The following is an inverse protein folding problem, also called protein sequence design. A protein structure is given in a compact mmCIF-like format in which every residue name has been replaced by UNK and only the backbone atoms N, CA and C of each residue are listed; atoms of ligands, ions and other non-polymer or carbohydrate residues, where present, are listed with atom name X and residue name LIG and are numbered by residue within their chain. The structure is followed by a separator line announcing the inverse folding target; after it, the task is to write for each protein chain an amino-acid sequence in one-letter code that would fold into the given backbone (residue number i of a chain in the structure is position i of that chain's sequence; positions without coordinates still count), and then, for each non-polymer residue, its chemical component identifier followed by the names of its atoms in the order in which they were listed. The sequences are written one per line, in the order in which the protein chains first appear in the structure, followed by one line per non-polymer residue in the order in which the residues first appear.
data_IF_909244484230
#
_entry.id   IF_909244484230
#
_cell.length_a   1.000
_cell.length_b   1.000
_cell.length_c   1.000
_cell.angle_alpha   90.00
_cell.angle_beta   90.00
_cell.angle_gamma   90.00
#
_symmetry.space_group_name_H-M   'P 1'
#
loop_
_entity.id
_entity.type
_entity.pdbx_description
1 polymer ?
#
# COMPACT_ATOMS: atom_id res chain seq x y z
N UNK A 1 -9.27 -10.63 -16.11
CA UNK A 1 -8.42 -10.24 -17.41
C UNK A 1 -6.97 -10.01 -16.86
N UNK A 2 -6.55 -9.97 -15.44
CA UNK A 2 -5.68 -10.15 -15.26
C UNK A 2 -4.96 -11.99 -15.62
N UNK A 3 -5.80 -12.78 -15.41
CA UNK A 3 -5.58 -14.07 -16.07
C UNK A 3 -4.37 -14.01 -17.22
N UNK A 4 -4.91 -12.90 -17.98
CA UNK A 4 -4.14 -13.10 -19.48
C UNK A 4 -2.85 -12.42 -19.53
N UNK A 5 -2.73 -11.78 -18.44
CA UNK A 5 -1.13 -10.88 -18.32
C UNK A 5 -0.34 -12.27 -17.49
N UNK A 6 -0.72 -12.91 -16.66
CA UNK A 6 -0.32 -13.93 -16.02
C UNK A 6 0.14 -14.64 -16.83
N UNK A 7 -0.56 -15.40 -17.84
CA UNK A 7 -0.72 -16.34 -18.76
C UNK A 7 0.36 -16.21 -19.95
N UNK A 8 0.85 -15.44 -19.97
CA UNK A 8 1.88 -14.37 -21.31
C UNK A 8 3.30 -14.77 -21.14
N UNK A 9 3.68 -15.65 -19.64
CA UNK A 9 5.07 -15.80 -19.28
C UNK A 9 5.18 -17.08 -18.75
N UNK A 10 3.91 -18.21 -18.99
CA UNK A 10 3.88 -19.53 -18.64
C UNK A 10 3.96 -19.48 -16.97
N UNK A 11 4.01 -18.45 -16.41
CA UNK A 11 3.42 -18.83 -14.83
C UNK A 11 2.37 -19.38 -14.73
N UNK A 12 2.00 -20.78 -14.81
CA UNK A 12 1.25 -22.02 -13.89
C UNK A 12 1.33 -21.33 -12.27
N UNK A 13 0.37 -20.20 -12.07
CA UNK A 13 0.28 -19.65 -10.38
C UNK A 13 0.19 -20.95 -9.72
N UNK A 14 1.49 -21.73 -9.15
CA UNK A 14 1.52 -22.65 -8.21
C UNK A 14 0.50 -22.01 -6.79
N UNK A 15 0.11 -22.63 -5.73
CA UNK A 15 -0.20 -21.85 -4.47
C UNK A 15 0.63 -21.83 -3.38
N UNK A 16 1.50 -21.82 -3.95
CA UNK A 16 2.84 -21.24 -3.53
C UNK A 16 3.74 -20.17 -4.00
N UNK A 17 3.13 -19.39 -4.83
CA UNK A 17 3.65 -17.69 -5.69
C UNK A 17 2.82 -17.06 -3.89
N UNK A 18 3.90 -15.81 -4.14
CA UNK A 18 3.75 -14.78 -3.16
C UNK A 18 3.27 -13.88 -3.84
N UNK A 19 1.84 -13.16 -3.97
CA UNK A 19 2.21 -11.53 -4.67
C UNK A 19 1.74 -10.26 -4.09
N UNK A 20 2.87 -9.63 -4.45
CA UNK A 20 2.86 -8.32 -3.70
C UNK A 20 2.83 -7.21 -4.93
N UNK A 21 2.11 -6.60 -4.61
CA UNK A 21 1.32 -5.08 -5.52
C UNK A 21 1.84 -3.78 -4.57
N UNK A 22 2.75 -2.84 -5.49
CA UNK A 22 2.69 -1.72 -5.15
C UNK A 22 1.75 -0.65 -6.35
N UNK A 23 1.03 0.22 -5.24
CA UNK A 23 -0.04 0.72 -6.19
C UNK A 23 0.78 2.36 -5.84
N UNK A 24 0.69 3.04 -6.81
CA UNK A 24 1.51 3.94 -7.38
C UNK A 24 2.28 4.54 -6.87
N UNK A 25 3.21 2.83 -7.98
CA UNK A 25 4.83 2.55 -7.83
C UNK A 25 6.06 3.77 -8.20
N UNK A 26 5.23 4.95 -8.88
CA UNK A 26 6.00 6.41 -9.32
C UNK A 26 7.42 5.72 -10.44
N UNK A 27 7.94 5.90 -10.17
CA UNK A 27 9.56 5.84 -10.59
C UNK A 27 10.13 4.40 -10.87
N UNK A 28 9.24 3.55 -10.38
CA UNK A 28 9.58 2.11 -9.45
C UNK A 28 11.12 1.93 -9.17
N UNK A 29 11.49 2.54 -8.52
CA UNK A 29 12.51 2.67 -7.31
C UNK A 29 12.37 1.28 -6.57
N UNK A 30 11.46 1.86 -5.66
CA UNK A 30 11.03 1.06 -4.47
C UNK A 30 10.50 -0.49 -4.51
N UNK A 31 9.71 -0.64 -6.01
CA UNK A 31 9.45 -2.05 -6.12
C UNK A 31 10.82 -2.86 -6.61
N UNK A 32 11.95 -2.05 -7.38
CA UNK A 32 12.93 -2.36 -7.81
C UNK A 32 13.91 -2.80 -6.62
N UNK A 33 14.27 -2.45 -5.83
CA UNK A 33 14.82 -2.75 -4.79
C UNK A 33 14.07 -3.57 -3.78
N UNK A 34 13.11 -3.64 -3.43
CA UNK A 34 11.96 -5.04 -3.05
C UNK A 34 12.30 -6.31 -4.21
N UNK A 35 12.03 -6.13 -4.77
CA UNK A 35 12.06 -7.23 -6.36
C UNK A 35 13.69 -7.86 -6.06
N UNK A 36 14.79 -7.53 -5.68
CA UNK A 36 15.96 -7.60 -5.22
C UNK A 36 16.40 -8.74 -4.06
N UNK A 37 15.88 -8.05 -3.08
CA UNK A 37 15.83 -8.36 -1.88
C UNK A 37 14.93 -9.60 -1.69
N UNK A 38 14.25 -9.74 -1.93
CA UNK A 38 13.05 -10.75 -1.83
C UNK A 38 14.01 -11.52 -2.78
N UNK A 39 14.95 -12.25 -2.79
CA UNK A 39 15.76 -13.38 -3.94
C UNK A 39 14.70 -14.49 -3.66
N UNK A 40 13.67 -14.68 -3.83
CA UNK A 40 12.30 -15.66 -3.11
C UNK A 40 12.04 -15.91 -4.90
N UNK A 41 12.31 -17.03 -5.18
CA UNK A 41 12.34 -17.50 -6.54
C UNK A 41 10.55 -17.54 -6.98
N UNK A 42 9.72 -17.41 -5.61
CA UNK A 42 8.15 -17.81 -6.02
C UNK A 42 7.30 -16.06 -5.26
N UNK A 43 8.20 -15.03 -5.32
CA UNK A 43 7.66 -13.28 -5.62
C UNK A 43 7.18 -13.15 -6.92
N UNK A 44 5.82 -12.80 -7.39
CA UNK A 44 5.25 -12.00 -8.32
C UNK A 44 4.95 -10.45 -7.74
N UNK A 45 5.77 -10.00 -8.37
CA UNK A 45 5.98 -8.34 -7.72
C UNK A 45 4.89 -7.44 -8.48
N UNK A 46 3.88 -6.71 -8.88
CA UNK A 46 3.34 -6.01 -9.37
C UNK A 46 2.98 -4.53 -9.00
N UNK A 47 3.53 -3.46 -10.21
CA UNK A 47 3.86 -2.60 -10.03
C UNK A 47 2.61 -1.49 -10.45
N UNK A 48 1.73 -0.49 -10.38
CA UNK A 48 0.75 0.10 -10.54
C UNK A 48 1.04 1.70 -10.52
N UNK A 49 1.18 2.13 -11.89
CA UNK A 49 1.31 4.03 -11.93
C UNK A 49 0.46 4.21 -12.92
N UNK A 50 -0.24 5.45 -12.77
CA UNK A 50 -0.80 6.14 -13.63
C UNK A 50 -0.46 7.38 -14.40
N UNK A 51 0.63 8.38 -13.95
CA UNK A 51 1.72 8.55 -14.71
C UNK A 51 2.41 8.27 -15.64
N UNK A 52 2.32 7.91 -17.02
CA UNK A 52 2.77 7.61 -18.21
C UNK A 52 4.70 8.02 -17.96
N UNK A 53 5.19 8.97 -17.46
CA UNK A 53 6.54 9.52 -17.89
C UNK A 53 6.74 8.64 -16.87
N UNK A 54 6.49 8.59 -15.29
CA UNK A 54 6.71 7.94 -14.03
C UNK A 54 6.98 5.90 -14.42
N UNK A 55 5.49 5.79 -15.02
CA UNK A 55 5.67 4.49 -15.60
C UNK A 55 6.82 3.95 -16.69
N UNK A 56 7.25 5.27 -17.75
CA UNK A 56 8.26 5.00 -18.23
C UNK A 56 9.50 5.24 -18.08
N UNK A 57 9.68 5.76 -16.90
CA UNK A 57 11.12 5.67 -16.20
C UNK A 57 11.33 4.21 -15.46
N UNK A 58 9.78 3.88 -14.89
CA UNK A 58 10.21 2.41 -14.03
C UNK A 58 10.18 1.73 -15.00
N UNK A 59 9.54 1.19 -16.11
CA UNK A 59 10.46 0.43 -17.53
C UNK A 59 11.69 0.19 -17.74
N UNK A 60 12.17 1.56 -17.70
CA UNK A 60 13.59 1.63 -18.37
C UNK A 60 14.43 1.20 -16.69
N UNK A 61 14.00 1.17 -16.07
CA UNK A 61 15.08 0.57 -14.72
C UNK A 61 14.92 -0.64 -14.46
N UNK A 62 13.54 -1.39 -14.16
CA UNK A 62 13.31 -2.79 -14.23
C UNK A 62 13.24 -3.63 -15.30
N UNK A 63 13.65 -4.65 -15.40
CA UNK A 63 14.20 -5.21 -16.09
C UNK A 63 14.69 -6.92 -15.35
N UNK A 64 13.53 -7.33 -14.92
CA UNK A 64 13.16 -8.60 -14.21
C UNK A 64 11.82 -9.72 -14.45
N UNK A 65 12.49 -10.56 -14.54
CA UNK A 65 11.50 -11.88 -15.00
C UNK A 65 9.81 -11.83 -13.91
N UNK A 66 10.25 -11.53 -12.85
CA UNK A 66 9.43 -11.64 -11.92
C UNK A 66 8.59 -10.24 -11.53
N UNK A 67 9.05 -9.38 -12.30
CA UNK A 67 7.75 -7.80 -12.10
C UNK A 67 7.23 -8.11 -13.05
N UNK A 68 5.38 -7.16 -12.97
CA UNK A 68 4.98 -6.98 -13.94
C UNK A 68 4.69 -5.30 -13.48
N UNK A 69 5.18 -4.48 -14.84
CA UNK A 69 4.03 -2.73 -14.58
C UNK A 69 3.23 -2.47 -14.83
N UNK A 70 2.47 -2.15 -14.67
CA UNK A 70 0.78 -1.59 -15.20
C UNK A 70 0.76 -0.09 -15.49
N UNK A 71 0.39 0.25 -16.67
CA UNK A 71 -0.04 1.76 -16.85
C UNK A 71 -1.11 1.90 -16.52
N UNK A 72 -1.82 2.35 -15.56
CA UNK A 72 -3.56 2.53 -15.48
C UNK A 72 -3.52 2.93 -13.69
N UNK A 73 -4.97 3.39 -13.27
CA UNK A 73 -5.31 3.57 -12.21
C UNK A 73 -5.11 2.36 -11.46
N UNK A 74 -4.67 2.69 -10.19
CA UNK A 74 -4.39 1.77 -9.37
C UNK A 74 -6.16 1.45 -8.72
N UNK A 75 -6.94 2.34 -8.51
CA UNK A 75 -8.64 2.32 -8.00
C UNK A 75 -9.01 1.04 -9.18
N UNK A 76 -9.02 1.36 -9.87
CA UNK A 76 -9.49 0.52 -11.01
C UNK A 76 -8.81 -0.90 -11.40
N UNK A 77 -7.20 -1.18 -11.05
CA UNK A 77 -6.71 -2.29 -11.38
C UNK A 77 -6.91 -3.26 -9.91
N UNK A 78 -7.02 -2.31 -8.86
CA UNK A 78 -7.15 -3.39 -7.67
C UNK A 78 -8.12 -4.00 -7.91
N UNK A 79 -9.55 -3.62 -8.68
CA UNK A 79 -10.32 -4.71 -8.82
C UNK A 79 -10.58 -5.87 -9.57
N UNK A 80 -9.61 -5.45 -10.49
CA UNK A 80 -9.57 -6.98 -11.53
C UNK A 80 -8.25 -8.06 -10.46
N UNK A 81 -7.64 -7.92 -9.86
CA UNK A 81 -7.30 -9.29 -8.73
C UNK A 81 -8.31 -9.85 -7.82
N UNK A 82 -8.64 -11.35 -8.02
CA UNK A 82 -9.04 -12.25 -7.29
C UNK A 82 -9.49 -11.87 -5.67
N UNK A 83 -10.16 -12.27 -5.35
CA UNK A 83 -10.84 -12.15 -3.67
C UNK A 83 -9.54 -12.89 -3.07
N UNK A 84 -8.96 -12.68 -2.10
CA UNK A 84 -7.67 -13.14 -1.07
C UNK A 84 -6.86 -13.98 -1.95
N UNK A 85 -6.00 -13.28 -2.99
CA UNK A 85 -5.30 -13.70 -3.80
C UNK A 85 -3.94 -12.63 -3.68
N UNK A 86 -3.81 -11.89 -2.97
CA UNK A 86 -2.73 -10.91 -2.79
C UNK A 86 -2.13 -10.69 -1.39
N UNK A 87 -0.94 -11.40 -1.16
CA UNK A 87 0.03 -11.54 0.42
C UNK A 87 0.23 -10.70 0.67
N UNK A 88 0.63 -9.32 -0.04
CA UNK A 88 0.96 -8.03 0.36
C UNK A 88 0.53 -6.91 -0.53
N UNK A 89 0.15 -5.80 0.08
CA UNK A 89 -0.21 -4.35 -0.75
C UNK A 89 1.05 -3.62 -0.16
N UNK A 90 1.29 -2.44 -0.82
CA UNK A 90 2.47 -1.24 -0.79
C UNK A 90 1.65 0.20 -1.55
N UNK A 91 1.69 1.12 -0.80
CA UNK A 91 1.51 2.24 -0.94
C UNK A 91 2.62 3.16 -0.11
N UNK A 92 3.42 3.90 -1.11
CA UNK A 92 4.70 4.89 -0.46
C UNK A 92 4.18 6.05 -1.44
N UNK A 93 3.92 6.93 0.31
CA UNK A 93 3.34 8.22 -0.35
C UNK A 93 2.54 8.33 -1.04
N UNK A 94 1.15 7.67 -0.90
CA UNK A 94 -0.03 8.10 -1.85
C UNK A 94 -0.82 9.50 -1.99
N UNK A 95 -1.02 10.27 -2.68
CA UNK A 95 -1.68 11.99 -2.74
C UNK A 95 -2.45 11.65 -1.50
N UNK A 96 -2.72 13.12 -0.60
CA UNK A 96 -2.79 13.00 1.01
C UNK A 96 -4.31 12.58 0.64
N UNK A 97 -4.87 12.93 -0.71
CA UNK A 97 -6.77 12.63 -0.54
C UNK A 97 -7.04 11.06 -0.16
N UNK A 98 -6.50 10.18 -0.25
CA UNK A 98 -6.33 8.54 -0.15
C UNK A 98 -5.74 9.08 1.49
N UNK A 99 -5.90 9.64 2.30
CA UNK A 99 -5.34 9.20 3.63
C UNK A 99 -5.97 10.46 4.44
N UNK A 100 -6.36 11.47 3.71
CA UNK A 100 -7.10 12.55 4.12
C UNK A 100 -8.77 12.42 5.38
N UNK A 101 -8.86 12.88 5.76
CA UNK A 101 -10.22 13.02 6.68
C UNK A 101 -11.46 13.34 6.06
N UNK A 102 -11.32 14.72 5.40
CA UNK A 102 -11.81 15.16 4.43
C UNK A 102 -12.47 14.96 3.51
N UNK A 103 -11.51 13.58 2.66
CA UNK A 103 -12.24 12.90 1.74
C UNK A 103 -11.87 11.07 2.30
N UNK A 104 -12.37 11.05 2.93
CA UNK A 104 -12.40 9.33 3.38
C UNK A 104 -13.93 8.83 2.94
N UNK A 105 -15.09 9.61 2.45
CA UNK A 105 -15.75 9.09 2.06
C UNK A 105 -15.36 8.88 1.03
N UNK A 106 -14.42 9.39 0.34
CA UNK A 106 -14.26 9.01 -1.27
C UNK A 106 -13.22 7.41 -1.11
N UNK A 107 -11.89 7.63 -0.73
CA UNK A 107 -10.81 6.80 -0.86
C UNK A 107 -11.70 5.04 0.21
N UNK A 108 -12.59 5.15 1.36
CA UNK A 108 -13.21 4.00 2.03
C UNK A 108 -13.15 2.96 1.06
N UNK A 109 -14.00 3.58 -0.08
CA UNK A 109 -14.17 2.37 -1.46
C UNK A 109 -12.88 1.50 -1.56
N UNK A 110 -11.62 2.47 -1.93
CA UNK A 110 -10.45 1.86 -2.30
C UNK A 110 -9.61 0.50 -1.16
N UNK A 111 -9.79 1.14 -0.09
CA UNK A 111 -9.06 0.46 0.88
C UNK A 111 -10.15 -0.98 1.36
N UNK A 112 -11.66 -0.69 1.36
CA UNK A 112 -12.18 -2.13 1.34
C UNK A 112 -12.33 -3.21 0.03
N UNK A 113 -11.61 -2.34 -1.09
CA UNK A 113 -10.86 -3.73 -2.30
C UNK A 113 -9.72 -4.21 -2.27
N UNK A 114 -9.24 -3.15 -1.58
CA UNK A 114 -7.97 -3.88 -1.09
C UNK A 114 -7.98 -5.15 -0.05
N UNK A 115 -9.01 -4.53 0.67
CA UNK A 115 -9.07 -5.90 1.81
C UNK A 115 -9.41 -6.97 1.53
N UNK A 116 -10.62 -6.85 0.54
CA UNK A 116 -11.40 -8.03 -0.15
C UNK A 116 -9.87 -8.94 -0.57
N UNK A 117 -8.84 -8.17 -1.56
CA UNK A 117 -8.12 -9.16 -2.50
C UNK A 117 -7.12 -9.19 -1.69
N UNK A 118 -6.72 -8.71 -0.35
CA UNK A 118 -5.52 -8.99 0.72
C UNK A 118 -6.10 -10.94 0.88
N UNK A 119 -5.04 -12.00 1.11
CA UNK A 119 -5.52 -12.85 2.05
C UNK A 119 -5.51 -12.99 2.85
N UNK A 120 -5.85 -14.02 3.65
CA UNK A 120 -5.77 -13.91 5.48
C UNK A 120 -4.85 -13.56 5.89
N UNK A 121 -4.31 -13.05 6.73
CA UNK A 121 -3.32 -12.39 7.09
C UNK A 121 -2.11 -11.49 5.89
N UNK A 122 -2.59 -11.93 5.25
CA UNK A 122 -2.14 -10.50 4.06
C UNK A 122 -1.93 -9.14 4.65
N UNK A 123 -0.96 -8.26 4.21
CA UNK A 123 -0.49 -6.99 4.83
C UNK A 123 -0.99 -5.66 3.74
N UNK A 124 -1.51 -4.32 4.51
CA UNK A 124 -1.39 -3.27 3.93
C UNK A 124 -1.07 -2.88 4.10
N UNK A 125 1.02 -1.96 3.43
CA UNK A 125 1.88 -1.13 4.06
C UNK A 125 1.12 0.35 3.60
N UNK A 126 1.10 1.28 4.55
CA UNK A 126 0.90 2.47 4.06
C UNK A 126 2.37 3.70 4.64
N UNK A 127 3.04 3.70 3.67
CA UNK A 127 4.16 5.19 3.86
C UNK A 127 3.60 6.29 3.56
N UNK A 128 3.09 7.07 4.77
CA UNK A 128 2.14 8.38 4.50
C UNK A 128 2.77 9.47 5.21
N UNK A 129 2.01 10.76 5.27
CA UNK A 129 2.29 12.23 5.43
C UNK A 129 1.76 12.84 6.11
N UNK A 130 1.67 13.84 7.42
CA UNK A 130 0.99 15.33 7.35
C UNK A 130 2.00 16.32 7.64
N UNK A 131 1.33 17.08 6.68
CA UNK A 131 1.54 18.84 6.32
C UNK A 131 0.77 19.70 6.60
N UNK A 132 1.29 20.54 7.13
CA UNK A 132 0.42 22.08 7.39
C UNK A 132 0.00 22.37 6.21
N UNK A 133 -0.93 23.10 5.71
CA UNK A 133 -1.35 24.03 4.37
C UNK A 133 -0.73 25.32 4.37
N UNK A 134 -0.34 25.67 5.11
CA UNK A 134 0.61 26.95 4.91
C UNK A 134 2.15 26.61 5.47
N UNK A 135 2.53 25.27 5.37
CA UNK A 135 3.81 24.95 5.90
C UNK A 135 4.58 25.13 6.71
N UNK A 136 3.94 25.28 8.17
CA UNK A 136 4.29 25.43 9.08
C UNK A 136 4.77 23.96 10.17
N UNK A 137 5.74 24.02 10.85
CA UNK A 137 5.93 23.16 11.77
C UNK A 137 4.84 21.99 12.15
N UNK A 138 4.37 20.83 12.33
CA UNK A 138 3.60 20.41 12.59
C UNK A 138 3.40 20.13 14.16
N UNK A 139 2.90 20.19 14.58
CA UNK A 139 2.81 19.76 16.16
C UNK A 139 2.93 18.45 16.42
N UNK A 140 2.81 17.96 18.11
CA UNK A 140 3.01 16.79 17.97
C UNK A 140 1.20 16.28 18.67
N UNK A 141 0.86 17.13 18.74
CA UNK A 141 -0.67 17.59 18.97
C UNK A 141 -1.39 17.24 17.95
N UNK A 142 -1.13 17.95 16.58
CA UNK A 142 -1.90 17.62 15.43
C UNK A 142 -1.23 16.62 15.00
N UNK A 143 0.22 15.46 14.58
CA UNK A 143 0.42 14.76 14.49
C UNK A 143 -0.28 14.00 15.17
N UNK A 144 -0.25 13.29 16.25
CA UNK A 144 -1.03 12.17 17.03
C UNK A 144 -2.71 12.16 17.08
N UNK A 145 -3.16 13.39 17.10
CA UNK A 145 -4.53 13.52 16.61
C UNK A 145 -4.91 12.84 15.11
N UNK A 146 -4.22 13.04 14.33
CA UNK A 146 -4.50 12.42 12.60
C UNK A 146 -4.05 11.32 12.88
N UNK A 147 -3.29 10.90 13.10
CA UNK A 147 -2.68 9.37 13.49
C UNK A 147 -3.66 8.34 14.51
N UNK A 148 -4.24 9.02 14.90
CA UNK A 148 -5.16 8.06 15.54
C UNK A 148 -6.07 8.01 15.31
N UNK A 149 -7.01 9.26 14.91
CA UNK A 149 -8.07 9.27 13.72
C UNK A 149 -7.68 7.91 12.45
N UNK A 150 -6.56 8.70 11.67
CA UNK A 150 -6.30 7.49 10.96
C UNK A 150 -6.05 5.90 11.18
N UNK A 151 -5.80 5.52 11.68
CA UNK A 151 -5.80 3.94 12.77
C UNK A 151 -6.97 3.67 12.79
N UNK A 152 -7.62 4.41 13.50
CA UNK A 152 -8.98 4.41 13.50
C UNK A 152 -10.15 3.84 12.65
N UNK A 153 -9.99 4.74 11.00
CA UNK A 153 -10.35 4.55 10.23
C UNK A 153 -10.24 3.33 9.67
N UNK A 154 -8.82 2.54 9.48
CA UNK A 154 -8.63 1.49 8.86
C UNK A 154 -9.25 0.33 10.55
N UNK A 155 -8.81 0.41 11.23
CA UNK A 155 -9.77 -0.71 12.31
C UNK A 155 -11.02 -0.78 12.54
N UNK A 156 -11.95 0.45 11.89
CA UNK A 156 -13.36 0.00 11.21
C UNK A 156 -13.50 -0.42 10.26
N UNK A 157 -12.67 -0.55 9.28
CA UNK A 157 -13.17 -0.84 8.29
C UNK A 157 -12.60 -2.72 8.42
N UNK A 158 -12.18 -3.10 9.25
CA UNK A 158 -12.09 -4.22 9.60
C UNK A 158 -10.35 -4.70 9.41
N UNK A 159 -9.56 -3.84 9.26
CA UNK A 159 -7.66 -4.35 9.10
C UNK A 159 -7.44 -4.46 11.03
N UNK A 160 -6.70 -5.46 10.67
CA UNK A 160 -5.85 -5.38 12.43
C UNK A 160 -4.26 -4.67 12.00
N UNK A 161 -3.80 -4.29 13.33
CA UNK A 161 -2.77 -3.16 13.31
C UNK A 161 -1.58 -4.23 13.44
N UNK A 162 -0.55 -4.28 13.04
CA UNK A 162 0.51 -4.98 13.05
C UNK A 162 1.66 -3.90 13.79
N UNK A 163 2.07 -2.85 13.01
CA UNK A 163 3.14 -1.48 13.74
C UNK A 163 2.46 -0.17 13.31
N UNK A 164 2.99 0.03 14.11
CA UNK A 164 3.31 1.91 13.77
C UNK A 164 4.48 2.56 13.81
N UNK A 165 4.86 3.33 12.68
CA UNK A 165 6.18 4.06 12.90
C UNK A 165 6.41 5.10 12.83
N UNK A 166 6.39 5.69 13.17
CA UNK A 166 6.66 7.93 13.37
C UNK A 166 7.99 8.23 12.09
N UNK A 167 7.93 7.44 11.11
CA UNK A 167 8.50 7.21 10.08
C UNK A 167 8.68 6.67 8.95
N UNK A 168 9.63 6.74 7.97
CA UNK A 168 9.35 6.45 6.88
C UNK A 168 10.60 4.69 7.15
N UNK A 169 10.64 4.03 7.62
CA UNK A 169 11.58 2.85 7.04
C UNK A 169 12.79 3.18 5.84
N UNK A 170 14.00 3.09 6.20
CA UNK A 170 15.44 3.16 5.35
C UNK A 170 15.34 2.43 4.37
N UNK A 171 14.20 1.23 4.03
CA UNK A 171 14.27 0.53 2.79
C UNK A 171 13.40 0.96 2.17
N UNK A 172 12.67 2.13 2.26
CA UNK A 172 11.40 2.51 1.31
C UNK A 172 11.99 3.72 0.78
N UNK A 173 12.35 3.37 -0.41
CA UNK A 173 12.67 4.79 -1.55
C UNK A 173 11.71 5.14 -2.76
N UNK A 174 11.60 6.06 -2.48
CA UNK A 174 11.13 7.20 -3.71
C UNK A 174 12.19 8.83 -3.88
N UNK A 175 11.84 9.21 -4.94
CA UNK A 175 12.58 10.81 -5.15
C UNK A 175 11.38 11.96 -3.99
N UNK A 176 10.33 11.76 -4.16
CA UNK A 176 9.18 12.39 -2.62
C UNK A 176 9.95 12.20 -1.63
N UNK A 177 10.12 10.98 -0.89
CA UNK A 177 10.02 10.25 0.22
C UNK A 177 11.47 10.97 0.95
N UNK A 178 13.05 10.78 -0.26
CA UNK A 178 13.98 10.97 0.35
C UNK A 178 13.85 13.12 0.50
N UNK A 179 13.08 14.02 -0.47
CA UNK A 179 12.83 15.27 -0.25
C UNK A 179 12.32 15.34 0.96
N UNK A 180 11.54 14.57 1.60
CA UNK A 180 10.35 14.61 2.81
C UNK A 180 11.44 14.48 3.93
N UNK A 181 11.91 13.38 4.22
CA UNK A 181 12.61 12.99 5.32
C UNK A 181 14.08 14.50 5.22
N UNK A 182 13.93 15.19 4.16
CA UNK A 182 15.05 16.33 4.53
C UNK A 182 14.29 17.24 5.44
N UNK A 183 13.17 17.94 5.37
CA UNK A 183 12.10 18.13 6.04
C UNK A 183 11.26 17.84 7.37
N UNK A 184 11.93 17.52 8.41
CA UNK A 184 11.15 16.52 9.51
C UNK A 184 10.21 17.05 10.52
N UNK A 185 10.53 18.80 10.36
CA UNK A 185 9.52 19.96 11.03
C UNK A 185 8.58 20.11 10.66
N UNK A 186 8.20 19.72 9.18
CA UNK A 186 7.30 20.62 8.04
C UNK A 186 6.14 19.09 8.05
N UNK A 187 7.21 18.18 7.83
CA UNK A 187 6.78 16.74 7.16
C UNK A 187 6.71 15.54 7.69
N UNK A 188 5.82 15.25 8.73
CA UNK A 188 5.80 14.07 9.44
C UNK A 188 5.14 13.41 9.06
N UNK A 189 6.20 11.82 8.63
CA UNK A 189 5.95 10.96 7.97
C UNK A 189 5.69 9.85 9.23
N UNK A 190 5.08 8.90 8.91
CA UNK A 190 4.28 7.86 9.25
C UNK A 190 4.40 6.56 8.17
N UNK A 191 4.82 5.27 8.96
CA UNK A 191 3.76 3.97 8.31
C UNK A 191 3.02 3.23 9.02
N UNK A 192 2.05 2.95 8.66
CA UNK A 192 0.82 2.07 8.74
C UNK A 192 1.45 0.43 8.29
N UNK A 193 1.91 -0.60 9.20
CA UNK A 193 1.20 -1.73 8.68
C UNK A 193 0.32 -2.51 9.30
N UNK A 194 -0.70 -2.86 8.13
CA UNK A 194 -1.95 -3.33 8.65
C UNK A 194 -1.94 -4.86 8.42
N UNK A 195 -3.06 -5.79 8.99
CA UNK A 195 -3.14 -6.91 8.32
C UNK A 195 -4.54 -7.27 8.09
N UNK A 196 -4.80 -8.60 6.98
CA UNK A 196 -6.47 -8.85 7.28
C UNK A 196 -6.37 -9.95 8.42
N UNK A 197 -7.44 -10.04 9.40
CA UNK A 197 -7.55 -10.92 10.24
C UNK A 197 -8.24 -12.11 9.96
N UNK A 198 -7.59 -13.77 10.69
CA UNK A 198 -8.05 -14.48 10.06
C UNK A 198 -9.54 -15.22 10.27
N UNK A 199 -10.30 -14.38 11.30
CA UNK A 199 -11.49 -14.06 10.92
C UNK A 199 -11.92 -12.95 11.96
N UNK A 200 -13.20 -12.28 11.21
CA UNK A 200 -13.79 -11.10 12.60
C UNK A 200 -14.54 -12.32 13.43
N UNK A 201 -13.60 -12.47 14.65
CA UNK A 201 -14.87 -12.85 16.21
C UNK A 201 -15.75 -12.30 15.92
N UNK A 202 -17.05 -12.63 15.54
CA UNK A 202 -18.58 -12.17 15.44
C UNK A 202 -18.65 -12.12 17.33
N UNK A 203 -18.57 -11.00 17.68
CA UNK A 203 -18.45 -10.94 19.51
C UNK A 203 -20.08 -11.74 19.28
N UNK A 204 -20.57 -12.66 20.02
CA UNK A 204 -21.76 -12.96 20.39
C UNK A 204 -22.08 -12.13 21.55
N UNK A 205 -22.73 -11.35 20.82
CA UNK A 205 -23.83 -10.60 22.04
C UNK A 205 -24.43 -11.20 22.97
N UNK A 206 -24.17 -10.28 24.22
CA UNK A 206 -24.63 -11.25 25.39
C UNK A 206 -26.13 -11.49 24.83
N UNK A 207 -26.31 -13.18 25.01
CA UNK A 207 -28.28 -13.25 25.12
C UNK A 207 -28.61 -12.73 26.36
N UNK A 208 -29.36 -11.47 26.15
CA UNK A 208 -29.95 -11.28 26.95
C UNK A 208 -31.18 -12.46 27.91
N UNK A 209 -30.64 -12.84 28.68
CA UNK A 209 -31.39 -13.59 29.88
C UNK A 209 -32.76 -12.85 30.63
#
# INVERSE_FOLDING_TARGET
MIYFLICYKDYTISNALKLVVELGMGDGRHLYELSKDEQSTNTLFVGIENNSTLYSEATGRINADNVVLINDSFENRIRDFENETIDRVIMVLPDPEYVDRHYHADWISLYANIFLKLKKLGTLEIVTEIIDELLQPVSDAAYYTWAKWLLEAFVKMGFGVEEILNEAPGNYTSTCLDRFRQDPERIRLMTLRLFKPLAVLESKSPKSI
#
